data_IF_870197714982
#
_entry.id   IF_870197714982
#
_cell.length_a   1.000
_cell.length_b   1.000
_cell.length_c   1.000
_cell.angle_alpha   90.00
_cell.angle_beta   90.00
_cell.angle_gamma   90.00
#
_symmetry.space_group_name_H-M   'P 1'
#
loop_
_entity.id
_entity.type
_entity.pdbx_description
1 polymer ?
#
# COMPACT_ATOMS: atom_id res chain seq x y z
N UNK A 1 -50.15 2.18 -18.03
CA UNK A 1 -49.97 1.46 -17.07
C UNK A 1 -48.71 0.90 -16.93
N UNK A 2 -47.53 0.48 -18.47
CA UNK A 2 -46.24 0.34 -18.61
C UNK A 2 -45.22 1.06 -18.09
N UNK A 3 -45.48 2.65 -18.06
CA UNK A 3 -44.49 3.82 -17.42
C UNK A 3 -44.35 4.30 -16.11
N UNK A 4 -45.68 3.53 -15.01
CA UNK A 4 -45.47 3.55 -13.79
C UNK A 4 -44.46 2.21 -13.42
N UNK A 5 -44.71 1.26 -13.93
CA UNK A 5 -43.68 -0.15 -14.02
C UNK A 5 -42.31 0.37 -13.95
N UNK A 6 -41.85 1.38 -15.28
CA UNK A 6 -40.87 1.48 -14.89
C UNK A 6 -39.73 2.69 -14.17
N UNK A 7 -41.03 3.33 -13.94
CA UNK A 7 -40.54 4.07 -12.73
C UNK A 7 -40.29 3.27 -11.51
N UNK A 8 -41.06 2.09 -11.08
CA UNK A 8 -40.87 1.42 -9.59
C UNK A 8 -39.29 0.64 -9.66
N UNK A 9 -39.09 0.05 -10.95
CA UNK A 9 -38.18 -0.84 -11.01
C UNK A 9 -36.42 0.23 -10.91
N UNK A 10 -36.69 1.12 -11.42
CA UNK A 10 -35.22 2.00 -11.30
C UNK A 10 -34.99 2.59 -9.51
N UNK A 11 -36.74 2.77 -9.52
CA UNK A 11 -36.52 3.27 -7.59
C UNK A 11 -35.99 2.08 -6.53
N UNK A 12 -36.26 0.44 -6.88
CA UNK A 12 -35.62 -0.85 -6.40
C UNK A 12 -34.23 -0.74 -6.56
N UNK A 13 -33.91 -0.67 -7.48
CA UNK A 13 -32.10 -0.74 -7.74
C UNK A 13 -31.49 0.19 -6.84
N UNK A 14 -31.53 1.25 -6.45
CA UNK A 14 -31.36 2.51 -5.61
C UNK A 14 -30.17 1.90 -4.37
N UNK A 15 -31.32 0.66 -3.71
CA UNK A 15 -30.52 0.11 -2.14
C UNK A 15 -29.19 -0.16 -2.70
N UNK A 16 -28.72 -0.70 -3.30
CA UNK A 16 -27.02 -1.92 -3.47
C UNK A 16 -26.48 -0.86 -3.98
N UNK A 17 -25.97 0.35 -4.42
CA UNK A 17 -25.59 1.12 -4.86
C UNK A 17 -24.38 1.64 -4.42
N UNK A 18 -23.55 1.34 -4.46
CA UNK A 18 -21.89 1.82 -4.02
C UNK A 18 -21.17 3.22 -4.83
N UNK A 19 -20.74 4.54 -3.90
CA UNK A 19 -20.14 5.15 -5.03
C UNK A 19 -18.43 5.35 -4.56
N UNK A 20 -17.75 4.66 -5.11
CA UNK A 20 -16.28 4.42 -5.10
C UNK A 20 -15.14 5.51 -5.66
N UNK A 21 -15.10 6.82 -4.82
CA UNK A 21 -13.71 7.55 -5.39
C UNK A 21 -12.70 6.93 -4.86
N UNK A 22 -11.68 7.21 -5.89
CA UNK A 22 -10.20 6.48 -5.78
C UNK A 22 -9.60 7.90 -5.82
N UNK A 23 -8.43 8.27 -5.43
CA UNK A 23 -7.67 9.64 -5.65
C UNK A 23 -6.51 8.72 -5.67
N UNK A 24 -5.58 8.94 -6.21
CA UNK A 24 -4.06 8.94 -6.77
C UNK A 24 -3.90 10.38 -6.63
N UNK A 25 -3.02 10.78 -5.27
CA UNK A 25 -2.56 12.13 -4.82
C UNK A 25 -1.18 12.84 -5.65
N UNK A 26 -1.12 13.87 -5.95
CA UNK A 26 0.25 14.26 -6.27
C UNK A 26 0.99 15.03 -5.56
N UNK A 27 2.14 13.72 -4.59
CA UNK A 27 2.90 13.61 -3.69
C UNK A 27 4.58 13.25 -4.39
N UNK A 28 4.58 13.66 -5.51
CA UNK A 28 5.80 13.43 -5.84
C UNK A 28 6.23 12.02 -5.95
N UNK A 29 7.73 11.85 -5.60
CA UNK A 29 8.41 10.92 -5.19
C UNK A 29 7.50 10.22 -4.17
N UNK A 30 6.77 8.91 -3.61
CA UNK A 30 6.15 8.40 -2.65
C UNK A 30 4.96 7.98 -3.05
N UNK A 31 4.35 7.20 -1.86
CA UNK A 31 2.94 6.65 -2.28
C UNK A 31 1.82 7.63 -1.07
N UNK A 32 0.88 8.05 -1.73
CA UNK A 32 -0.40 7.74 -1.21
C UNK A 32 -1.59 8.30 -1.94
N UNK A 33 -2.48 6.84 -1.68
CA UNK A 33 -3.47 6.50 -2.26
C UNK A 33 -4.90 6.77 -1.20
N UNK A 34 -5.85 7.25 -1.77
CA UNK A 34 -7.34 7.08 -1.46
C UNK A 34 -8.12 6.38 -1.61
N UNK A 35 -9.21 5.55 -1.40
CA UNK A 35 -10.36 5.21 -1.39
C UNK A 35 -11.58 5.71 -0.23
N UNK A 36 -12.51 6.20 -0.86
CA UNK A 36 -13.66 6.40 -0.21
C UNK A 36 -15.31 5.66 -0.55
N UNK A 37 -15.77 4.78 0.17
CA UNK A 37 -16.87 3.86 -0.33
C UNK A 37 -18.05 5.01 0.46
N UNK A 38 -19.08 4.94 -0.53
CA UNK A 38 -20.14 5.85 0.22
C UNK A 38 -21.40 5.02 -0.49
N UNK A 39 -22.00 4.93 0.37
CA UNK A 39 -23.44 4.22 0.95
C UNK A 39 -25.08 5.27 0.26
N UNK A 40 -25.78 4.93 -0.09
CA UNK A 40 -26.92 5.33 -0.56
C UNK A 40 -27.33 6.15 0.99
N UNK A 41 -27.10 5.59 2.16
CA UNK A 41 -27.54 6.44 2.70
C UNK A 41 -26.66 7.66 3.60
N UNK A 42 -25.16 7.92 2.46
CA UNK A 42 -24.25 8.72 2.57
C UNK A 42 -22.98 8.55 3.86
N UNK A 43 -23.43 7.28 4.39
CA UNK A 43 -22.11 6.40 5.03
C UNK A 43 -20.43 6.21 4.08
N UNK A 44 -19.65 6.58 5.03
CA UNK A 44 -18.18 6.68 4.31
C UNK A 44 -17.62 5.49 4.72
N UNK A 45 -16.98 5.10 4.03
CA UNK A 45 -16.43 4.28 4.47
C UNK A 45 -14.33 4.44 3.73
N UNK A 46 -13.57 5.13 4.48
CA UNK A 46 -12.34 5.42 4.03
C UNK A 46 -11.14 4.28 4.17
N UNK A 47 -10.55 4.73 2.83
CA UNK A 47 -9.07 3.74 2.75
C UNK A 47 -7.80 4.76 2.34
N UNK A 48 -6.58 4.53 3.03
CA UNK A 48 -5.83 4.85 2.63
C UNK A 48 -4.87 4.18 2.50
N UNK A 49 -3.67 4.01 0.96
CA UNK A 49 -2.94 2.90 1.29
C UNK A 49 -1.66 3.67 0.77
N UNK A 50 -0.47 3.52 1.32
CA UNK A 50 0.37 4.58 2.01
C UNK A 50 0.46 5.71 2.52
N UNK A 51 1.20 6.63 3.16
CA UNK A 51 1.16 7.86 3.66
C UNK A 51 2.52 8.68 3.50
N UNK A 52 3.40 8.92 2.03
CA UNK A 52 4.43 9.20 2.30
C UNK A 52 4.37 10.12 0.80
N UNK A 53 5.79 10.85 0.83
CA UNK A 53 5.57 11.86 -0.12
C UNK A 53 7.21 12.55 -0.22
N UNK A 54 7.00 14.04 -0.67
CA UNK A 54 8.21 14.85 -1.01
C UNK A 54 8.56 15.70 0.65
N UNK A 55 8.68 14.88 1.34
CA UNK A 55 8.93 14.64 3.04
C UNK A 55 7.82 15.64 3.91
N UNK A 56 8.20 15.29 5.25
CA UNK A 56 7.21 14.94 6.52
C UNK A 56 6.11 16.37 6.04
N UNK A 57 6.98 17.93 6.23
CA UNK A 57 6.82 18.84 6.09
C UNK A 57 5.22 18.94 5.30
N UNK A 58 5.52 18.68 3.97
CA UNK A 58 5.00 18.78 2.90
C UNK A 58 3.59 17.99 3.29
N UNK A 59 3.87 16.43 3.75
CA UNK A 59 2.95 15.66 3.67
C UNK A 59 2.18 16.37 4.63
N UNK A 60 2.47 16.72 6.12
CA UNK A 60 1.12 17.37 6.92
C UNK A 60 0.73 18.55 6.26
N UNK A 61 1.37 19.46 5.88
CA UNK A 61 0.39 20.53 5.29
C UNK A 61 -0.77 19.39 4.10
N UNK A 62 -0.19 18.91 3.52
CA UNK A 62 -0.94 18.33 2.40
C UNK A 62 -2.26 17.26 3.19
N UNK A 63 -2.11 16.29 3.99
CA UNK A 63 -2.74 16.13 4.64
C UNK A 63 -4.38 16.49 5.35
N UNK A 64 -3.82 18.06 6.00
CA UNK A 64 -4.40 18.96 6.60
C UNK A 64 -5.33 19.70 5.10
N UNK A 65 -5.00 19.45 3.90
CA UNK A 65 -5.79 19.97 2.98
C UNK A 65 -6.89 19.12 2.19
N UNK A 66 -6.18 17.76 2.41
CA UNK A 66 -7.37 16.58 2.25
C UNK A 66 -8.17 16.14 2.78
N UNK A 67 -7.86 16.22 4.27
CA UNK A 67 -8.48 15.74 5.17
C UNK A 67 -9.73 16.82 5.80
N UNK A 68 -10.48 17.12 6.53
CA UNK A 68 -11.11 17.38 7.44
C UNK A 68 -10.72 17.02 8.76
N UNK A 69 -10.27 18.25 9.76
CA UNK A 69 -10.04 17.69 11.33
C UNK A 69 -10.91 16.69 11.92
N UNK A 70 -10.27 15.65 12.24
CA UNK A 70 -11.14 14.14 12.58
C UNK A 70 -11.38 13.67 11.72
N UNK A 71 -11.15 13.43 10.67
CA UNK A 71 -11.53 12.15 9.62
C UNK A 71 -11.60 10.81 10.15
N UNK A 72 -12.17 10.32 10.29
CA UNK A 72 -12.32 8.57 10.51
C UNK A 72 -11.78 8.55 9.33
N UNK A 73 -10.67 7.64 9.42
CA UNK A 73 -9.95 6.59 8.47
C UNK A 73 -10.43 5.15 8.94
N UNK A 74 -11.10 4.60 8.11
CA UNK A 74 -11.35 2.85 8.69
C UNK A 74 -10.13 2.21 8.46
N UNK A 75 -9.13 2.49 7.59
CA UNK A 75 -8.42 1.07 7.23
C UNK A 75 -7.14 2.14 6.46
N UNK A 76 -6.12 1.86 7.31
CA UNK A 76 -4.60 2.37 6.57
C UNK A 76 -4.10 0.99 6.15
N UNK A 77 -3.54 0.83 4.89
CA UNK A 77 -2.63 0.10 4.41
C UNK A 77 -1.22 0.47 4.06
N UNK A 78 -0.53 0.10 4.48
CA UNK A 78 1.26 0.10 4.48
C UNK A 78 2.26 -0.85 3.50
N UNK A 79 2.57 -0.33 2.32
CA UNK A 79 3.52 -1.11 1.87
C UNK A 79 4.75 -1.95 2.06
N UNK A 80 5.59 -0.56 2.80
CA UNK A 80 6.82 -1.03 3.46
C UNK A 80 7.22 0.36 3.96
N UNK A 81 8.39 0.51 4.83
CA UNK A 81 8.66 1.36 5.72
C UNK A 81 9.55 2.24 5.30
N UNK A 82 9.78 2.22 3.46
CA UNK A 82 10.43 3.30 3.33
C UNK A 82 10.15 4.76 3.64
N UNK A 83 11.11 5.94 3.99
CA UNK A 83 10.49 7.28 4.23
C UNK A 83 9.26 7.30 3.45
N UNK A 84 9.37 7.82 2.33
CA UNK A 84 8.57 7.92 1.16
C UNK A 84 7.06 7.86 1.45
N UNK A 85 7.39 6.34 1.43
CA UNK A 85 5.81 5.62 1.86
C UNK A 85 5.00 5.94 3.24
N UNK A 86 5.98 6.40 4.74
CA UNK A 86 5.16 6.60 5.61
C UNK A 86 5.78 7.86 6.75
N UNK A 87 6.11 8.80 5.63
CA UNK A 87 6.85 9.63 6.20
C UNK A 87 5.35 11.17 6.96
N UNK A 88 4.25 10.62 6.03
CA UNK A 88 2.99 11.40 6.63
C UNK A 88 2.14 10.66 7.52
N UNK A 89 2.62 9.08 8.05
CA UNK A 89 1.85 8.63 8.40
C UNK A 89 1.60 9.04 10.41
N UNK A 90 2.37 9.04 10.80
CA UNK A 90 2.35 9.97 12.32
C UNK A 90 1.40 11.14 12.48
N UNK A 91 1.46 12.14 11.57
CA UNK A 91 0.65 13.36 11.11
C UNK A 91 -1.07 12.71 10.98
N UNK A 92 -1.01 11.53 10.13
CA UNK A 92 -2.52 10.89 9.94
C UNK A 92 -2.82 10.51 11.53
N UNK A 93 -2.43 9.53 11.82
CA UNK A 93 -2.24 9.06 13.65
C UNK A 93 -2.74 9.80 14.07
N UNK A 94 -1.69 10.96 14.48
CA UNK A 94 -2.18 12.15 15.46
C UNK A 94 -3.67 12.96 15.02
N UNK A 95 -4.09 13.15 14.04
CA UNK A 95 -4.68 14.54 13.74
C UNK A 95 -5.81 13.47 13.08
N UNK A 96 -6.08 12.81 12.94
CA UNK A 96 -7.49 11.51 12.26
C UNK A 96 -7.82 10.08 13.63
N UNK A 97 -8.49 9.90 13.24
CA UNK A 97 -9.40 8.96 13.84
C UNK A 97 -9.27 7.44 12.92
N UNK A 98 -7.95 7.12 13.16
CA UNK A 98 -7.55 5.85 12.81
C UNK A 98 -8.07 4.58 12.68
N UNK A 99 -9.09 3.60 12.44
CA UNK A 99 -9.41 2.15 13.24
C UNK A 99 -8.40 1.22 13.15
N UNK A 100 -8.23 1.54 11.99
CA UNK A 100 -7.14 -0.13 11.66
C UNK A 100 -5.87 0.53 10.85
N UNK A 101 -4.77 -0.15 11.22
CA UNK A 101 -3.61 0.20 10.23
C UNK A 101 -3.13 -1.35 10.07
N UNK A 102 -2.58 -1.46 8.77
CA UNK A 102 -2.80 -2.82 8.05
C UNK A 102 -1.19 -2.65 7.67
N UNK A 103 -0.06 -3.54 8.51
CA UNK A 103 1.06 -3.38 7.62
C UNK A 103 1.61 -4.89 7.42
N UNK A 104 2.51 -5.00 6.41
CA UNK A 104 3.45 -6.19 6.59
C UNK A 104 4.25 -6.62 7.62
N UNK A 105 4.38 -8.00 8.16
CA UNK A 105 5.07 -8.60 9.15
C UNK A 105 6.24 -7.54 9.53
N UNK A 106 6.67 -7.46 10.68
CA UNK A 106 8.04 -7.07 10.96
C UNK A 106 8.77 -7.99 11.95
N UNK A 107 9.36 -8.62 11.05
CA UNK A 107 10.54 -9.46 11.98
C UNK A 107 11.56 -8.79 12.39
N UNK A 108 11.92 -8.90 13.71
CA UNK A 108 13.85 -8.59 13.86
C UNK A 108 14.71 -7.97 12.91
N UNK A 109 14.85 -8.36 11.58
CA UNK A 109 15.34 -8.07 10.70
C UNK A 109 15.04 -7.80 9.99
N UNK A 110 13.27 -7.48 9.21
CA UNK A 110 12.69 -6.03 8.77
C UNK A 110 12.93 -4.84 9.51
N UNK A 111 12.78 -5.02 10.78
CA UNK A 111 12.28 -3.73 11.27
C UNK A 111 14.12 -3.23 11.74
N UNK A 112 14.94 -3.67 11.77
CA UNK A 112 16.31 -2.98 11.85
C UNK A 112 17.14 -2.85 10.29
N UNK A 113 17.32 -3.41 9.30
CA UNK A 113 17.26 -3.13 8.15
C UNK A 113 16.33 -1.95 7.84
N UNK A 114 14.92 -1.97 7.59
CA UNK A 114 14.23 -0.86 7.55
C UNK A 114 14.79 0.71 8.21
N UNK A 115 15.01 0.75 9.61
CA UNK A 115 15.48 1.63 10.57
C UNK A 115 16.80 1.75 10.20
N UNK A 116 17.94 1.20 9.66
CA UNK A 116 18.79 1.61 9.06
C UNK A 116 18.95 1.98 7.92
N UNK A 117 18.02 1.62 6.82
CA UNK A 117 17.94 1.86 5.62
C UNK A 117 17.78 3.32 5.89
N UNK A 118 16.54 3.78 6.37
CA UNK A 118 16.03 5.47 6.72
C UNK A 118 16.66 5.97 7.27
N UNK A 119 17.54 5.53 8.06
CA UNK A 119 19.04 6.29 8.51
C UNK A 119 20.01 7.03 7.96
N UNK A 120 20.41 5.69 6.94
CA UNK A 120 21.72 5.86 5.41
C UNK A 120 21.31 6.90 4.43
N UNK A 121 19.57 6.36 4.37
CA UNK A 121 19.22 7.49 3.27
C UNK A 121 18.74 8.70 3.12
N UNK A 122 18.37 9.38 4.24
CA UNK A 122 18.04 10.79 5.18
C UNK A 122 19.07 11.08 5.91
N UNK A 123 19.51 10.38 6.44
CA UNK A 123 20.69 11.34 7.64
C UNK A 123 20.58 12.02 9.28
N UNK A 124 19.14 10.93 9.39
CA UNK A 124 18.67 11.60 10.73
C UNK A 124 17.88 10.23 11.30
N UNK A 125 19.03 9.84 12.51
CA UNK A 125 18.51 8.51 13.23
C UNK A 125 17.14 9.47 14.10
N UNK A 126 17.08 10.48 14.16
CA UNK A 126 15.69 11.25 15.16
C UNK A 126 14.35 11.26 14.08
N UNK A 127 14.69 10.85 13.08
CA UNK A 127 13.57 11.11 12.00
C UNK A 127 12.39 10.39 12.97
N UNK A 128 10.84 10.68 11.98
CA UNK A 128 9.33 10.25 12.57
C UNK A 128 9.21 8.65 12.26
N UNK A 129 10.02 8.36 10.88
CA UNK A 129 9.67 7.38 10.50
C UNK A 129 10.81 6.36 11.48
N UNK A 130 11.77 6.53 12.18
CA UNK A 130 12.73 5.88 12.78
C UNK A 130 11.79 5.46 14.21
N UNK A 131 11.02 6.81 14.63
CA UNK A 131 10.34 6.84 16.22
C UNK A 131 9.08 5.96 15.91
N UNK A 132 8.44 5.97 14.31
CA UNK A 132 7.50 5.13 14.11
C UNK A 132 8.08 3.77 14.57
N UNK A 133 8.53 2.98 13.58
CA UNK A 133 9.43 1.92 13.59
C UNK A 133 9.64 1.26 15.67
N UNK A 134 10.38 2.31 16.16
CA UNK A 134 10.57 1.73 17.23
C UNK A 134 9.80 1.74 18.67
N UNK A 135 8.58 1.98 17.87
CA UNK A 135 7.20 2.25 19.14
C UNK A 135 6.16 1.85 18.22
N UNK A 136 6.27 1.25 17.04
CA UNK A 136 5.18 0.14 16.53
C UNK A 136 4.15 -0.57 17.29
N UNK A 137 5.31 -1.07 18.67
CA UNK A 137 4.41 -2.09 19.70
C UNK A 137 3.87 -1.19 20.90
N UNK A 138 3.92 0.37 20.46
CA UNK A 138 3.85 0.81 22.13
C UNK A 138 2.17 1.62 22.14
N UNK A 139 1.58 1.00 22.96
CA UNK A 139 0.01 1.69 22.68
C UNK A 139 0.06 2.94 22.87
N UNK A 140 0.60 3.77 23.92
CA UNK A 140 0.50 4.70 24.40
C UNK A 140 0.49 5.82 23.29
N UNK A 141 1.54 5.21 21.68
CA UNK A 141 2.00 6.01 21.36
C UNK A 141 0.35 5.85 19.65
N UNK A 142 -0.21 5.06 19.28
CA UNK A 142 -1.01 5.15 18.63
C UNK A 142 -2.47 4.83 18.94
N UNK A 143 -3.06 5.20 20.06
CA UNK A 143 -4.00 5.20 21.21
C UNK A 143 -5.33 4.07 20.64
N UNK A 144 -6.50 3.98 20.51
CA UNK A 144 -7.38 2.91 20.08
C UNK A 144 -6.75 2.35 19.06
N UNK A 145 -5.93 2.75 17.88
CA UNK A 145 -5.42 2.11 16.66
C UNK A 145 -5.24 0.80 16.42
N UNK A 146 -6.03 -0.24 16.19
CA UNK A 146 -5.54 -1.77 15.88
C UNK A 146 -4.95 -1.86 14.60
N UNK A 147 -3.48 -2.61 15.39
CA UNK A 147 -2.34 -3.12 13.91
C UNK A 147 -2.67 -4.09 13.71
N UNK A 148 -2.71 -4.10 12.92
CA UNK A 148 -2.65 -5.63 11.72
C UNK A 148 -1.51 -6.46 11.40
N UNK A 149 -0.68 -7.07 11.34
CA UNK A 149 0.15 -8.18 10.84
C UNK A 149 -0.05 -8.90 9.57
N UNK A 150 0.25 -8.52 8.59
CA UNK A 150 0.07 -9.33 7.42
C UNK A 150 1.44 -10.05 7.21
N UNK A 151 1.65 -11.68 7.63
CA UNK A 151 2.71 -12.73 7.45
C UNK A 151 2.68 -12.68 6.39
N UNK A 152 4.22 -12.88 5.47
CA UNK A 152 4.65 -12.93 4.44
C UNK A 152 3.55 -14.64 3.86
N UNK A 153 3.62 -14.61 2.65
CA UNK A 153 2.36 -15.65 1.91
C UNK A 153 3.61 -16.91 2.15
N UNK A 154 3.10 -18.10 1.50
CA UNK A 154 3.80 -19.33 1.86
C UNK A 154 3.00 -20.35 1.23
N UNK A 155 3.59 -20.63 0.14
CA UNK A 155 2.63 -21.89 -0.89
C UNK A 155 2.09 -23.02 -0.24
N UNK A 156 2.81 -23.63 0.93
CA UNK A 156 2.92 -24.57 1.68
C UNK A 156 1.48 -24.37 2.52
N UNK A 157 0.92 -23.09 2.95
CA UNK A 157 0.13 -22.86 3.82
C UNK A 157 -1.21 -22.99 2.97
N UNK A 158 -2.04 -23.85 2.56
CA UNK A 158 -3.38 -23.91 1.96
C UNK A 158 -4.03 -22.26 2.82
N UNK A 159 -4.11 -21.95 1.29
CA UNK A 159 -4.60 -20.32 1.92
C UNK A 159 -6.08 -20.08 2.23
N UNK A 160 -6.20 -20.57 3.12
CA UNK A 160 -7.71 -20.41 4.07
C UNK A 160 -7.50 -18.92 4.10
N UNK A 161 -8.59 -18.68 2.70
CA UNK A 161 -8.72 -17.18 2.69
C UNK A 161 -9.99 -16.92 4.32
N UNK A 162 -9.60 -16.68 5.32
CA UNK A 162 -10.34 -16.06 6.13
C UNK A 162 -10.72 -14.76 5.63
N UNK A 163 -12.12 -14.80 6.11
CA UNK A 163 -12.94 -13.55 5.21
C UNK A 163 -12.99 -12.90 6.64
N UNK A 164 -12.33 -11.62 6.83
CA UNK A 164 -12.92 -10.71 7.54
C UNK A 164 -13.41 -9.93 7.25
N UNK A 165 -15.15 -9.85 7.58
CA UNK A 165 -15.87 -8.97 7.27
C UNK A 165 -15.98 -7.64 8.02
N UNK A 166 -15.53 -6.39 7.36
CA UNK A 166 -15.57 -5.23 7.68
C UNK A 166 -17.09 -4.67 8.22
N UNK A 167 -17.48 -5.56 9.02
CA UNK A 167 -19.05 -5.78 9.21
C UNK A 167 -19.10 -4.39 9.96
N UNK A 168 -20.25 -3.77 9.12
CA UNK A 168 -20.81 -2.47 9.39
C UNK A 168 -19.67 -0.94 9.18
N UNK A 169 -19.50 -1.21 8.11
CA UNK A 169 -17.98 0.33 7.91
C UNK A 169 -19.69 1.35 7.64
N UNK A 170 -20.71 0.40 7.55
CA UNK A 170 -21.53 1.90 6.98
C UNK A 170 -22.18 1.63 8.48
N UNK A 171 -22.59 0.78 9.32
CA UNK A 171 -22.99 1.09 10.67
C UNK A 171 -22.24 1.00 12.15
N UNK A 172 -22.34 1.60 12.43
CA UNK A 172 -21.46 2.31 13.82
C UNK A 172 -22.05 1.15 14.89
N UNK A 173 -21.36 0.83 15.67
CA UNK A 173 -21.62 0.05 16.91
C UNK A 173 -21.66 -1.31 17.00
N UNK A 174 -20.36 -1.85 16.92
CA UNK A 174 -20.63 -3.21 18.16
C UNK A 174 -19.89 -2.88 19.50
N UNK A 175 -20.05 -2.07 20.34
CA UNK A 175 -19.89 -2.45 21.89
C UNK A 175 -19.35 -3.47 22.29
N UNK A 176 -18.37 -4.23 21.54
CA UNK A 176 -17.51 -5.64 21.75
C UNK A 176 -16.78 -4.50 22.31
N UNK A 177 -15.77 -4.72 23.53
CA UNK A 177 -14.89 -4.45 24.31
C UNK A 177 -13.92 -5.43 23.51
N UNK A 178 -13.37 -4.22 22.43
CA UNK A 178 -11.60 -5.19 22.44
C UNK A 178 -10.65 -5.35 22.91
N UNK A 179 -10.67 -6.47 23.32
CA UNK A 179 -9.63 -7.00 23.95
C UNK A 179 -7.97 -6.83 23.30
N UNK A 180 -8.02 -7.03 22.10
CA UNK A 180 -6.62 -7.03 21.40
C UNK A 180 -6.42 -6.32 20.47
N UNK A 181 -5.57 -5.03 21.00
CA UNK A 181 -5.30 -3.96 19.98
C UNK A 181 -3.98 -4.57 18.78
N UNK A 182 -3.61 -5.50 18.89
CA UNK A 182 -2.53 -6.26 17.94
C UNK A 182 -3.01 -7.50 17.39
N UNK A 183 -3.14 -7.88 16.06
CA UNK A 183 -3.40 -8.76 15.24
C UNK A 183 -2.57 -9.63 14.47
N UNK A 184 -1.83 -10.57 14.04
CA UNK A 184 -1.29 -11.23 13.18
C UNK A 184 -2.68 -12.26 12.26
N UNK A 185 -2.41 -11.53 11.03
CA UNK A 185 -3.09 -12.44 10.08
C UNK A 185 -2.11 -12.91 9.25
N UNK A 186 -2.88 -13.84 7.53
CA UNK A 186 -2.28 -14.34 6.80
C UNK A 186 -2.11 -13.88 5.70
N UNK A 187 -1.63 -13.89 4.76
CA UNK A 187 -1.41 -13.53 3.51
C UNK A 187 -2.92 -13.86 2.79
N UNK A 188 -3.40 -13.01 2.08
CA UNK A 188 -4.63 -13.37 1.19
C UNK A 188 -6.39 -13.56 2.60
N UNK A 189 -5.99 -12.48 3.90
CA UNK A 189 -7.18 -12.16 4.85
C UNK A 189 -7.61 -11.56 3.82
N UNK A 190 -8.98 -11.34 3.73
CA UNK A 190 -9.80 -10.55 2.83
C UNK A 190 -10.44 -9.72 3.72
N UNK A 191 -10.39 -8.63 3.89
CA UNK A 191 -11.16 -7.71 4.20
C UNK A 191 -12.31 -7.09 3.01
N UNK A 192 -13.41 -7.33 3.63
CA UNK A 192 -14.78 -7.76 3.30
C UNK A 192 -15.68 -6.36 3.28
N UNK A 193 -16.46 -5.26 2.62
CA UNK A 193 -16.94 -4.67 2.99
C UNK A 193 -17.84 -4.81 1.79
N UNK A 194 -19.37 -5.62 2.04
CA UNK A 194 -20.15 -6.27 0.74
C UNK A 194 -19.47 -7.66 0.23
N UNK A 195 -19.48 -6.88 -1.28
CA UNK A 195 -18.67 -7.53 -2.29
C UNK A 195 -17.62 -6.62 -2.94
N UNK A 196 -16.76 -5.86 -2.12
CA UNK A 196 -16.28 -5.25 -1.94
C UNK A 196 -14.86 -5.37 -1.35
N UNK A 197 -13.43 -5.91 -1.81
CA UNK A 197 -12.59 -6.70 -1.22
C UNK A 197 -11.17 -6.28 -1.05
N UNK A 198 -10.76 -5.89 -0.13
CA UNK A 198 -8.87 -5.79 0.38
C UNK A 198 -8.31 -7.16 0.47
N UNK A 199 -7.19 -7.65 -0.30
CA UNK A 199 -6.35 -8.55 -0.43
C UNK A 199 -5.34 -7.95 -0.11
N UNK A 200 -4.71 -8.14 1.03
CA UNK A 200 -2.90 -7.94 0.79
C UNK A 200 -2.38 -9.22 0.31
N UNK A 201 -1.31 -8.80 -0.17
CA UNK A 201 0.03 -10.22 -0.91
C UNK A 201 0.92 -8.97 0.04
N UNK A 202 1.71 -9.87 0.98
CA UNK A 202 3.04 -9.76 1.53
C UNK A 202 4.07 -10.90 0.83
N UNK A 203 4.82 -10.75 -0.20
CA UNK A 203 5.49 -11.78 -0.41
C UNK A 203 6.73 -12.07 0.30
N UNK A 204 6.68 -13.67 0.27
CA UNK A 204 7.63 -14.27 1.26
C UNK A 204 9.16 -13.64 1.45
N UNK A 205 9.37 -14.00 2.95
CA UNK A 205 11.06 -13.42 2.77
C UNK A 205 11.92 -14.09 2.20
N UNK A 206 12.43 -13.62 1.37
CA UNK A 206 14.01 -14.21 0.75
C UNK A 206 14.95 -15.21 1.90
N UNK A 207 14.69 -16.21 1.34
CA UNK A 207 15.70 -17.13 1.68
C UNK A 207 16.72 -16.85 1.50
N UNK A 208 18.08 -17.49 2.13
CA UNK A 208 19.55 -16.51 2.35
C UNK A 208 20.26 -17.87 1.67
N UNK A 209 20.80 -17.34 0.27
CA UNK A 209 21.79 -18.52 0.05
C UNK A 209 22.98 -18.56 0.06
N UNK A 210 23.86 -17.43 1.20
CA UNK A 210 24.65 -17.23 1.16
C UNK A 210 25.71 -16.90 2.83
N UNK A 211 24.65 -16.19 3.48
CA UNK A 211 25.23 -15.54 4.84
C UNK A 211 24.44 -16.29 5.69
N UNK A 212 25.14 -17.08 6.48
CA UNK A 212 24.58 -17.73 7.76
C UNK A 212 24.00 -16.77 8.98
N UNK A 213 23.07 -16.51 8.66
CA UNK A 213 22.37 -16.23 9.79
C UNK A 213 21.33 -15.30 9.62
N UNK A 214 20.52 -14.64 10.33
CA UNK A 214 19.46 -12.98 10.30
C UNK A 214 20.81 -11.81 10.00
N UNK A 215 20.11 -11.01 9.40
CA UNK A 215 20.62 -9.67 9.85
C UNK A 215 20.60 -9.32 10.86
N UNK A 216 19.89 -9.24 11.78
CA UNK A 216 19.76 -9.06 13.21
C UNK A 216 21.39 -9.72 13.90
N UNK A 217 21.18 -11.14 13.52
CA UNK A 217 22.59 -11.61 13.92
C UNK A 217 23.79 -11.17 13.59
N UNK A 218 23.71 -10.94 12.21
CA UNK A 218 24.94 -10.40 12.08
C UNK A 218 25.36 -9.10 12.46
N UNK A 219 24.72 -8.07 12.93
CA UNK A 219 24.45 -6.95 13.23
C UNK A 219 24.91 -7.08 15.13
N UNK A 220 24.53 -8.03 15.64
CA UNK A 220 24.48 -8.21 16.93
C UNK A 220 26.12 -8.69 17.07
N UNK A 221 26.33 -9.62 16.10
CA UNK A 221 28.00 -10.19 16.39
C UNK A 221 29.05 -9.03 16.27
N UNK A 222 28.75 -8.27 15.27
CA UNK A 222 29.73 -7.21 15.07
C UNK A 222 29.59 -6.02 15.58
N UNK A 223 28.54 -5.79 16.04
CA UNK A 223 28.38 -4.18 16.65
C UNK A 223 28.17 -4.47 18.54
N UNK A 224 27.96 -5.85 18.72
CA UNK A 224 27.40 -5.93 20.30
C UNK A 224 28.25 -7.28 20.47
N UNK A 225 29.46 -8.04 20.13
CA UNK A 225 29.70 -8.69 20.68
C UNK A 225 28.65 -10.03 21.24
N UNK A 226 27.99 -9.83 20.14
CA UNK A 226 27.26 -11.21 20.36
C UNK A 226 26.14 -11.40 21.22
N UNK A 227 26.16 -10.09 21.69
CA UNK A 227 25.11 -10.12 23.14
C UNK A 227 23.60 -9.48 21.98
N UNK A 228 22.46 -9.80 22.22
CA UNK A 228 21.29 -9.54 21.75
C UNK A 228 20.99 -8.07 22.80
N UNK A 229 20.03 -7.61 21.97
CA UNK A 229 19.85 -5.66 21.75
C UNK A 229 18.40 -5.39 21.79
N UNK A 230 17.74 -5.07 22.51
CA UNK A 230 16.47 -4.44 22.01
C UNK A 230 16.30 -3.64 21.19
N UNK A 231 15.86 -3.86 20.06
CA UNK A 231 16.00 -2.14 18.75
C UNK A 231 15.14 -1.62 19.27
N UNK A 232 14.17 -1.12 20.09
CA UNK A 232 13.63 -0.08 19.86
C UNK A 232 14.60 1.26 20.97
N UNK A 233 15.00 0.01 22.41
CA UNK A 233 15.79 0.95 23.31
C UNK A 233 17.29 1.21 22.80
N UNK A 234 18.21 0.18 22.29
CA UNK A 234 19.05 -0.37 22.20
C UNK A 234 19.97 0.49 21.09
N UNK A 235 19.06 0.37 19.57
CA UNK A 235 19.91 0.98 18.47
C UNK A 235 20.13 1.70 18.59
N UNK A 236 19.50 3.37 18.63
CA UNK A 236 20.19 4.70 18.95
C UNK A 236 21.50 4.44 19.59
N UNK A 237 21.49 3.68 20.30
CA UNK A 237 23.29 3.38 20.84
C UNK A 237 23.87 3.35 20.18
N UNK A 238 23.88 1.92 19.81
CA UNK A 238 24.39 0.94 19.27
C UNK A 238 24.64 1.71 17.91
N UNK A 239 23.63 2.32 17.12
CA UNK A 239 24.42 2.77 15.68
C UNK A 239 24.90 4.10 15.84
N UNK A 240 24.43 5.54 16.76
CA UNK A 240 25.00 6.66 17.69
C UNK A 240 26.44 6.03 17.33
N UNK A 241 27.38 5.33 18.30
CA UNK A 241 28.47 4.75 18.72
C UNK A 241 29.23 4.35 17.38
N UNK A 242 28.73 3.61 16.22
CA UNK A 242 28.77 2.57 15.45
C UNK A 242 28.94 3.33 14.10
N UNK A 243 28.17 4.42 14.06
CA UNK A 243 27.05 4.35 12.52
C UNK A 243 28.29 4.37 11.20
N UNK A 244 29.78 4.29 11.10
CA UNK A 244 30.45 4.15 10.40
C UNK A 244 30.39 2.73 9.80
N UNK A 245 30.28 2.17 10.61
CA UNK A 245 30.59 0.72 10.71
C UNK A 245 29.47 0.10 9.94
N UNK A 246 28.21 0.19 10.59
CA UNK A 246 27.00 0.18 10.90
C UNK A 246 26.48 0.09 8.87
N UNK A 247 27.11 1.71 8.50
CA UNK A 247 26.85 1.45 7.07
C UNK A 247 27.77 0.46 6.59
N UNK A 248 28.81 0.77 6.74
CA UNK A 248 29.67 -0.82 6.15
C UNK A 248 29.33 -2.12 5.97
N UNK A 249 28.74 -2.76 7.01
CA UNK A 249 28.03 -3.90 7.56
C UNK A 249 26.92 -3.75 7.00
N UNK A 250 26.05 -3.04 6.61
CA UNK A 250 24.89 -2.66 5.88
C UNK A 250 25.19 -2.99 4.57
N UNK A 251 26.07 -2.16 4.12
CA UNK A 251 26.50 -2.13 2.70
C UNK A 251 26.83 -3.55 1.99
N UNK A 252 27.30 -4.59 3.00
CA UNK A 252 28.09 -5.61 2.81
C UNK A 252 27.04 -6.44 2.97
N UNK A 253 26.15 -6.72 3.94
CA UNK A 253 25.30 -7.54 4.28
C UNK A 253 24.12 -7.84 2.63
N UNK A 254 23.85 -6.41 2.19
CA UNK A 254 22.87 -6.13 1.24
C UNK A 254 23.73 -6.47 -0.09
N UNK A 255 24.72 -6.25 -0.53
CA UNK A 255 25.84 -5.86 -1.66
C UNK A 255 25.39 -7.08 -2.21
N UNK A 256 25.08 -8.52 -1.67
CA UNK A 256 24.59 -9.72 -2.41
C UNK A 256 23.73 -9.48 -3.17
N UNK A 257 22.79 -8.88 -3.21
CA UNK A 257 21.81 -8.99 -4.21
C UNK A 257 20.42 -8.76 -3.15
N UNK A 258 20.53 -8.71 -1.99
CA UNK A 258 19.07 -8.99 -1.30
C UNK A 258 18.84 -7.08 -1.08
N UNK A 259 17.37 -6.72 -1.96
CA UNK A 259 17.09 -5.83 -2.07
C UNK A 259 15.95 -5.38 -1.04
N UNK A 260 16.20 -4.15 -0.82
CA UNK A 260 15.21 -3.54 0.17
C UNK A 260 14.18 -4.05 -0.07
N UNK A 261 13.37 -3.66 -1.46
CA UNK A 261 12.05 -3.70 -1.75
C UNK A 261 11.24 -4.85 -1.76
N UNK A 262 12.37 -5.99 -1.42
CA UNK A 262 11.50 -6.98 -1.29
C UNK A 262 10.12 -7.53 -0.27
N UNK A 263 9.75 -6.35 0.64
CA UNK A 263 9.31 -6.50 1.63
C UNK A 263 8.10 -5.73 1.60
N UNK A 264 7.51 -5.31 -0.09
CA UNK A 264 6.71 -4.53 0.06
C UNK A 264 5.50 -5.16 -0.66
N UNK A 265 4.47 -4.90 0.40
CA UNK A 265 3.14 -5.48 0.24
C UNK A 265 2.41 -5.17 -0.78
N UNK A 266 1.56 -5.54 -1.73
CA UNK A 266 0.59 -5.26 -2.60
C UNK A 266 -0.57 -5.27 -1.91
N UNK A 267 -2.04 -4.74 -2.22
CA UNK A 267 -3.09 -4.52 -2.01
C UNK A 267 -3.69 -4.67 -3.37
N UNK A 268 -4.83 -5.75 -3.36
CA UNK A 268 -5.96 -5.61 -4.60
C UNK A 268 -6.93 -4.88 -3.91
N UNK A 269 -7.43 -4.16 -4.41
CA UNK A 269 -8.99 -3.68 -3.98
C UNK A 269 -9.97 -3.48 -5.70
N UNK A 270 -11.02 -4.16 -5.09
CA UNK A 270 -11.96 -4.83 -6.11
C UNK A 270 -12.81 -5.43 -6.02
N UNK A 271 -13.59 -5.90 -6.68
CA UNK A 271 -14.67 -6.83 -6.38
C UNK A 271 -14.69 -8.44 -6.36
N UNK A 272 -15.05 -9.68 -5.69
CA UNK A 272 -14.70 -10.78 -6.24
C UNK A 272 -15.64 -11.73 -7.97
N UNK A 273 -16.58 -10.53 -8.37
CA UNK A 273 -17.29 -11.19 -9.34
C UNK A 273 -17.42 -10.18 -10.38
N UNK A 274 -16.14 -10.30 -11.40
CA UNK A 274 -15.91 -9.19 -12.24
C UNK A 274 -17.41 -9.03 -13.60
N UNK A 275 -18.14 -10.09 -13.18
CA UNK A 275 -19.25 -9.51 -13.71
C UNK A 275 -20.33 -8.14 -13.70
N UNK A 276 -19.97 -7.71 -12.07
CA UNK A 276 -20.86 -6.48 -11.88
C UNK A 276 -20.82 -5.53 -12.78
N UNK A 277 -21.82 -4.83 -13.05
CA UNK A 277 -21.48 -3.82 -14.21
C UNK A 277 -21.35 -2.52 -13.26
N UNK A 278 -20.26 -2.08 -13.30
CA UNK A 278 -19.75 -0.52 -12.88
C UNK A 278 -20.18 0.28 -14.18
N UNK A 279 -20.51 1.65 -13.28
CA UNK A 279 -20.46 2.72 -14.07
C UNK A 279 -19.81 3.81 -13.67
N UNK A 280 -19.16 4.50 -14.66
CA UNK A 280 -17.72 5.40 -14.71
C UNK A 280 -18.42 6.48 -14.35
N UNK A 281 -18.43 7.27 -13.69
CA UNK A 281 -19.04 8.72 -13.55
C UNK A 281 -18.31 10.00 -13.83
N UNK A 282 -17.26 9.81 -13.63
CA UNK A 282 -16.45 11.42 -14.28
C UNK A 282 -14.82 10.62 -14.02
N UNK A 283 -13.94 10.83 -15.07
CA UNK A 283 -12.43 10.78 -15.08
C UNK A 283 -12.80 12.20 -15.49
N UNK A 284 -11.53 12.96 -14.20
CA UNK A 284 -10.50 14.10 -14.11
C UNK A 284 -9.53 13.53 -14.49
N UNK A 285 -9.54 12.77 -15.69
CA UNK A 285 -8.10 13.41 -16.75
C UNK A 285 -8.12 14.09 -17.60
N UNK A 286 -7.22 15.09 -16.68
CA UNK A 286 -7.68 16.84 -17.77
C UNK A 286 -7.13 16.78 -19.25
N UNK A 287 -7.19 15.58 -19.69
CA UNK A 287 -7.16 14.96 -21.43
C UNK A 287 -8.37 14.85 -21.70
N UNK A 288 -9.25 15.45 -22.43
CA UNK A 288 -10.43 15.15 -23.04
C UNK A 288 -10.35 13.50 -23.89
N UNK A 289 -10.82 12.70 -22.59
CA UNK A 289 -10.71 11.33 -23.44
C UNK A 289 -12.28 11.29 -23.91
N UNK A 290 -12.41 11.55 -25.43
CA UNK A 290 -13.46 11.50 -26.03
C UNK A 290 -13.41 9.86 -26.77
N UNK A 291 -13.81 9.20 -25.66
CA UNK A 291 -13.84 7.54 -26.47
C UNK A 291 -14.00 6.93 -25.80
N UNK A 292 -15.43 5.72 -25.95
CA UNK A 292 -15.92 4.80 -26.03
C UNK A 292 -15.88 4.09 -24.27
N UNK A 293 -16.83 4.10 -23.57
CA UNK A 293 -17.07 3.42 -22.46
C UNK A 293 -16.20 2.22 -21.63
N UNK A 294 -16.07 1.56 -22.93
CA UNK A 294 -15.56 0.37 -22.38
C UNK A 294 -14.06 -0.22 -22.01
N UNK A 295 -13.53 0.85 -22.18
CA UNK A 295 -12.20 0.70 -21.61
C UNK A 295 -11.64 0.56 -20.17
N UNK A 296 -12.38 1.57 -19.45
CA UNK A 296 -12.08 1.25 -18.19
C UNK A 296 -13.30 1.33 -17.34
N UNK A 297 -14.47 0.42 -17.37
CA UNK A 297 -15.49 -0.42 -16.86
C UNK A 297 -15.01 -1.07 -15.67
N UNK A 298 -14.05 -0.90 -15.45
CA UNK A 298 -13.90 -2.40 -14.01
C UNK A 298 -12.90 -1.29 -13.06
N UNK A 299 -13.04 -0.95 -12.19
CA UNK A 299 -12.80 0.11 -10.87
C UNK A 299 -11.84 -0.82 -10.14
N UNK A 300 -11.20 -2.45 -10.26
CA UNK A 300 -10.42 -3.15 -9.62
C UNK A 300 -9.06 -2.09 -10.17
N UNK A 301 -8.57 -2.40 -8.55
CA UNK A 301 -6.80 -1.79 -8.55
C UNK A 301 -6.22 -2.82 -7.84
N UNK A 302 -4.80 -2.51 -8.50
CA UNK A 302 -3.61 -3.46 -7.75
C UNK A 302 -2.49 -2.31 -7.43
N UNK A 303 -2.74 -1.73 -6.39
CA UNK A 303 -1.74 -1.26 -5.43
C UNK A 303 -0.31 -2.23 -5.11
N UNK A 304 0.94 -2.07 -5.43
CA UNK A 304 2.03 -2.77 -5.09
C UNK A 304 3.30 -1.85 -4.76
N UNK A 305 2.84 -0.28 -3.96
CA UNK A 305 4.23 -0.13 -3.43
C UNK A 305 5.51 -0.23 -4.01
N UNK A 306 6.36 -0.61 -3.73
CA UNK A 306 7.99 -0.86 -4.40
C UNK A 306 7.95 -2.19 -4.56
N UNK A 307 7.28 -2.84 -4.69
CA UNK A 307 7.15 -4.44 -5.14
C UNK A 307 8.25 -4.94 -6.25
N UNK A 308 8.99 -5.87 -5.85
CA UNK A 308 10.20 -6.27 -6.35
C UNK A 308 9.74 -7.62 -7.20
N UNK A 309 9.36 -6.99 -8.73
CA UNK A 309 8.92 -8.20 -9.72
C UNK A 309 9.37 -9.50 -10.09
N UNK A 310 11.01 -9.26 -9.81
CA UNK A 310 11.68 -10.92 -10.56
C UNK A 310 12.85 -10.66 -9.30
N UNK A 311 13.05 -10.09 -8.57
CA UNK A 311 13.80 -10.71 -7.31
C UNK A 311 14.25 -10.42 -6.06
N UNK A 312 14.69 -11.30 -5.33
CA UNK A 312 16.09 -11.82 -5.36
C UNK A 312 15.81 -13.41 -5.70
N UNK A 313 14.27 -13.90 -5.30
CA UNK A 313 14.07 -15.48 -5.33
C UNK A 313 12.91 -15.91 -6.59
N UNK A 314 12.93 -15.22 -7.87
CA UNK A 314 12.22 -16.29 -8.82
C UNK A 314 11.08 -14.79 -9.15
N UNK A 315 10.13 -15.45 -10.08
CA UNK A 315 9.11 -14.49 -10.34
C UNK A 315 8.16 -14.44 -9.75
N UNK A 316 8.44 -13.41 -8.60
CA UNK A 316 7.60 -12.61 -7.94
C UNK A 316 6.09 -12.41 -8.06
N UNK A 317 6.09 -12.09 -9.67
CA UNK A 317 4.91 -11.72 -10.48
C UNK A 317 4.04 -13.05 -10.51
N UNK A 318 4.63 -13.89 -10.73
CA UNK A 318 4.15 -15.24 -11.19
C UNK A 318 3.16 -15.70 -9.73
N UNK A 319 4.25 -15.53 -8.91
CA UNK A 319 3.76 -16.14 -7.21
C UNK A 319 2.02 -15.45 -7.01
N UNK A 320 2.26 -13.94 -7.20
CA UNK A 320 1.31 -12.88 -7.47
C UNK A 320 -0.29 -13.40 -8.26
N UNK A 321 0.02 -13.83 -9.70
CA UNK A 321 -0.79 -14.41 -10.06
C UNK A 321 -1.60 -15.14 -9.91
N UNK A 322 -0.69 -16.45 -9.23
CA UNK A 322 -1.15 -17.62 -8.68
C UNK A 322 -2.01 -17.35 -7.26
N UNK A 323 -1.76 -16.75 -6.51
CA UNK A 323 -2.45 -16.08 -5.15
C UNK A 323 -3.65 -15.71 -5.83
N UNK A 324 -3.95 -14.46 -6.57
CA UNK A 324 -4.99 -13.83 -6.56
C UNK A 324 -5.69 -14.80 -7.92
N UNK A 325 -5.77 -15.43 -8.75
CA UNK A 325 -5.77 -15.75 -9.48
C UNK A 325 -6.66 -15.14 -10.93
N UNK A 326 -7.82 -15.38 -10.79
CA UNK A 326 -8.96 -14.97 -11.45
C UNK A 326 -9.03 -13.05 -11.29
N UNK A 327 -8.72 -13.19 -9.95
CA UNK A 327 -9.18 -11.65 -9.41
C UNK A 327 -7.61 -10.51 -10.51
N UNK A 328 -6.56 -11.11 -10.68
CA UNK A 328 -5.14 -10.46 -11.07
C UNK A 328 -5.44 -10.17 -12.36
N UNK A 329 -6.54 -11.14 -13.31
CA UNK A 329 -6.11 -11.10 -14.47
C UNK A 329 -7.84 -9.70 -14.93
N UNK A 330 -8.55 -9.15 -13.79
CA UNK A 330 -9.68 -8.62 -13.39
C UNK A 330 -9.26 -6.93 -13.27
N UNK A 331 -7.67 -7.28 -12.91
CA UNK A 331 -7.71 -5.70 -12.75
C UNK A 331 -6.91 -5.13 -13.98
N UNK A 332 -7.94 -3.30 -14.03
CA UNK A 332 -8.05 -2.40 -15.13
C UNK A 332 -6.80 -1.34 -14.24
N UNK A 333 -6.77 -1.49 -13.08
CA UNK A 333 -5.63 -0.15 -12.89
C UNK A 333 -4.64 -0.66 -12.00
N UNK A 334 -3.08 -0.35 -12.17
CA UNK A 334 -1.92 -0.61 -11.17
C UNK A 334 -1.59 0.47 -10.73
N UNK A 335 -0.63 0.56 -9.56
CA UNK A 335 -0.31 1.36 -9.32
C UNK A 335 1.63 1.02 -10.01
N UNK A 336 2.19 1.58 -10.55
CA UNK A 336 3.51 0.78 -11.49
C UNK A 336 4.62 0.91 -10.17
N UNK A 337 5.02 -0.34 -10.18
CA UNK A 337 5.85 -0.28 -8.60
C UNK A 337 7.21 0.47 -8.61
N UNK A 338 7.69 0.75 -7.52
CA UNK A 338 8.96 1.98 -7.22
C UNK A 338 9.10 3.03 -8.27
N UNK A 339 7.57 3.53 -8.24
CA UNK A 339 7.69 5.14 -8.96
C UNK A 339 8.15 4.66 -10.46
N UNK A 340 7.81 3.49 -11.20
CA UNK A 340 8.44 3.86 -12.45
C UNK A 340 9.94 3.33 -12.52
N UNK A 341 10.97 2.65 -11.52
CA UNK A 341 12.12 2.24 -11.47
C UNK A 341 12.22 0.95 -12.83
N UNK A 342 12.68 0.97 -13.78
CA UNK A 342 13.26 -0.06 -14.80
C UNK A 342 13.68 -1.10 -14.08
N UNK A 343 14.32 -0.99 -12.93
CA UNK A 343 14.97 -2.45 -12.49
C UNK A 343 13.90 -2.84 -11.22
N UNK A 344 12.40 -2.48 -11.41
CA UNK A 344 11.54 -3.08 -10.48
C UNK A 344 9.75 -2.91 -11.88
N UNK A 345 10.82 -3.28 -13.52
CA UNK A 345 9.71 -3.52 -14.55
C UNK A 345 9.48 -4.63 -14.49
N UNK A 346 8.07 -5.09 -14.79
CA UNK A 346 8.08 -6.38 -15.53
C UNK A 346 6.69 -6.91 -16.28
N UNK A 347 6.84 -6.92 -17.83
CA UNK A 347 5.86 -7.13 -18.59
C UNK A 347 4.20 -7.89 -18.24
N UNK A 348 5.08 -8.80 -17.50
CA UNK A 348 3.94 -9.57 -16.58
C UNK A 348 2.69 -9.22 -15.51
N UNK A 349 3.20 -7.77 -14.87
CA UNK A 349 2.83 -7.01 -14.27
C UNK A 349 1.44 -6.63 -15.02
N UNK A 350 1.02 -6.34 -16.31
CA UNK A 350 -0.04 -5.75 -16.90
C UNK A 350 -0.57 -6.48 -17.66
N UNK A 351 -1.75 -6.69 -17.71
CA UNK A 351 -2.67 -7.43 -18.25
C UNK A 351 -3.56 -7.37 -19.24
N UNK A 352 -2.78 -6.66 -20.21
CA UNK A 352 -3.81 -6.14 -21.72
C UNK A 352 -4.00 -4.66 -21.37
N UNK A 353 -5.47 -3.99 -21.87
CA UNK A 353 -5.73 -3.06 -21.56
C UNK A 353 -5.95 -2.30 -20.15
N UNK A 354 -5.27 -1.70 -19.86
CA UNK A 354 -4.88 -1.74 -18.21
C UNK A 354 -4.18 -0.09 -17.89
N UNK A 355 -4.07 0.80 -16.79
CA UNK A 355 -3.47 1.93 -16.76
C UNK A 355 -2.83 1.99 -15.60
N UNK A 356 -1.52 1.80 -15.57
CA UNK A 356 -0.37 1.96 -14.91
C UNK A 356 -0.35 3.60 -14.55
N UNK A 357 -0.51 3.86 -13.02
CA UNK A 357 -0.03 4.54 -12.49
C UNK A 357 0.72 5.03 -11.83
N UNK A 358 1.49 6.24 -11.86
CA UNK A 358 3.24 6.31 -11.58
C UNK A 358 3.39 7.62 -10.72
N UNK A 359 3.66 7.13 -9.30
CA UNK A 359 3.89 8.09 -8.12
C UNK A 359 5.16 8.69 -8.76
N UNK A 360 5.74 9.79 -9.08
CA UNK A 360 7.08 10.44 -9.30
C UNK A 360 7.43 11.85 -9.03
N UNK A 361 7.69 12.69 -8.28
CA UNK A 361 8.15 13.84 -8.30
C UNK A 361 8.63 14.34 -9.52
N UNK A 362 8.72 15.53 -10.30
CA UNK A 362 9.41 16.05 -11.09
C UNK A 362 10.46 16.31 -11.46
N UNK A 363 11.45 16.64 -10.12
CA UNK A 363 12.49 16.52 -9.97
C UNK A 363 13.34 16.06 -8.84
N UNK A 364 13.14 14.34 -9.28
CA UNK A 364 13.65 13.41 -8.45
C UNK A 364 14.65 13.12 -8.68
N UNK A 365 15.28 12.88 -7.37
CA UNK A 365 17.00 12.73 -7.96
C UNK A 365 17.57 11.53 -8.25
N UNK A 366 16.50 10.35 -8.61
CA UNK A 366 16.55 9.05 -9.50
C UNK A 366 16.34 9.35 -10.91
N UNK A 367 15.66 10.41 -11.64
CA UNK A 367 14.78 10.35 -12.76
C UNK A 367 13.94 9.35 -13.10
N UNK A 368 13.26 8.98 -12.04
CA UNK A 368 11.81 8.13 -12.32
C UNK A 368 10.29 9.52 -12.81
N UNK A 369 9.74 8.76 -13.36
CA UNK A 369 10.22 7.39 -14.45
C UNK A 369 10.92 7.39 -15.23
N UNK A 370 11.25 5.91 -15.36
CA UNK A 370 12.05 5.90 -16.31
C UNK A 370 12.00 5.50 -17.53
N UNK A 371 11.97 5.92 -18.77
CA UNK A 371 11.66 6.10 -20.35
C UNK A 371 11.23 4.35 -20.85
N UNK A 372 12.21 3.67 -20.56
CA UNK A 372 12.38 2.30 -20.86
C UNK A 372 11.19 1.62 -19.95
N UNK A 373 10.37 1.91 -18.72
CA UNK A 373 9.51 1.87 -18.12
C UNK A 373 8.51 2.31 -18.99
N UNK A 374 8.39 3.63 -19.36
CA UNK A 374 7.05 4.43 -19.78
C UNK A 374 6.72 3.61 -21.72
N UNK A 375 8.06 3.48 -22.00
CA UNK A 375 7.91 2.63 -23.35
C UNK A 375 6.93 1.40 -23.67
N UNK A 376 7.92 0.28 -22.56
CA UNK A 376 7.22 -0.80 -22.10
C UNK A 376 5.72 -0.98 -21.81
N UNK A 377 5.39 0.02 -20.45
CA UNK A 377 3.63 0.06 -20.38
C UNK A 377 3.77 0.10 -21.26
N UNK A 378 3.26 1.20 -22.58
CA UNK A 378 2.59 1.03 -23.40
C UNK A 378 2.93 -0.08 -24.88
N UNK A 379 4.46 -0.66 -24.81
CA UNK A 379 3.91 -1.85 -25.47
C UNK A 379 3.10 -3.04 -25.18
N UNK A 380 3.16 -2.96 -23.61
CA UNK A 380 2.24 -4.18 -22.64
C UNK A 380 0.86 -3.84 -22.84
N UNK A 381 0.55 -2.16 -23.99
CA UNK A 381 -1.44 -2.46 -24.61
C UNK A 381 -1.66 -1.13 -23.31
N UNK A 382 -1.03 -0.73 -21.91
CA UNK A 382 -1.07 -0.28 -20.88
C UNK A 382 -1.21 1.13 -21.27
N UNK A 383 -1.57 2.00 -20.34
CA UNK A 383 -1.46 3.66 -20.53
C UNK A 383 -0.99 4.35 -18.63
N UNK A 384 0.24 4.16 -19.23
CA UNK A 384 0.97 4.83 -18.43
C UNK A 384 0.54 7.01 -17.71
N UNK A 385 0.12 6.83 -16.52
CA UNK A 385 -0.01 8.09 -15.95
C UNK A 385 0.78 8.68 -15.09
N UNK A 386 1.13 9.76 -15.21
CA UNK A 386 1.95 10.21 -14.28
C UNK A 386 1.59 11.12 -13.18
N UNK A 387 1.63 11.17 -12.14
CA UNK A 387 1.36 11.80 -10.69
C UNK A 387 2.24 12.26 -10.39
N UNK A 388 2.73 13.46 -10.55
CA UNK A 388 4.13 14.24 -9.45
C UNK A 388 3.57 15.14 -8.71
N UNK A 389 4.11 15.77 -8.03
CA UNK A 389 4.10 16.86 -6.94
C UNK A 389 3.17 17.92 -7.29
N UNK A 390 2.96 18.32 -8.61
CA UNK A 390 2.13 19.36 -8.96
C UNK A 390 0.63 18.63 -8.90
N UNK A 391 0.34 19.87 -8.23
CA UNK A 391 -1.31 19.50 -7.97
C UNK A 391 -2.21 19.34 -9.15
N UNK A 392 -2.16 19.56 -10.16
CA UNK A 392 -2.79 19.77 -11.52
C UNK A 392 -3.10 18.06 -12.03
N UNK A 393 -1.89 17.23 -11.85
CA UNK A 393 -1.72 15.91 -11.93
C UNK A 393 -2.49 14.87 -11.17
N UNK A 394 -3.08 15.40 -10.25
CA UNK A 394 -4.23 14.84 -8.99
C UNK A 394 -5.29 14.10 -10.28
N UNK A 395 -4.88 12.44 -9.63
CA UNK A 395 -5.91 11.62 -10.38
C UNK A 395 -7.19 11.41 -9.63
N UNK A 396 -8.56 11.60 -9.98
CA UNK A 396 -9.70 11.51 -9.18
C UNK A 396 -10.47 10.26 -10.20
N UNK A 397 -10.62 8.87 -9.64
CA UNK A 397 -11.45 8.66 -10.67
C UNK A 397 -12.62 7.92 -9.60
N UNK A 398 -14.18 8.22 -9.77
CA UNK A 398 -15.42 7.60 -9.55
C UNK A 398 -16.15 7.21 -10.21
N UNK A 399 -16.66 5.83 -9.19
CA UNK A 399 -17.55 4.50 -9.98
C UNK A 399 -18.61 4.38 -8.85
N UNK A 400 -20.05 3.80 -9.89
CA UNK A 400 -20.80 3.86 -8.90
C UNK A 400 -20.97 2.10 -9.36
N UNK A 401 -21.55 1.19 -8.22
CA UNK A 401 -21.04 -0.09 -7.93
C UNK A 401 -22.21 -0.66 -7.10
N UNK A 402 -22.81 -1.98 -8.44
CA UNK A 402 -23.85 -2.13 -7.73
C UNK A 402 -23.05 -3.71 -6.83
N UNK A 403 -23.68 -3.82 -5.42
CA UNK A 403 -23.41 -5.12 -4.64
C UNK A 403 -24.21 -5.55 -3.98
#
# INVERSE_FOLDING_TARGET
MERMMYINKTRQSNYNMIELTRIIHPVGQGGFYTETLKNAQGNEFNIVYDCGGNGQKFMKNYLNSCFPQRKTIDMVFISHFHYDHINGLLSLLKNHNVKHLVIPQLTKDSLLESILYNYLSYGSYDNLVNRFLQNIYNKEYYGETQITQIWPYNENNNVVTEEYPLTDGFITQNNGARTDLQKDMSSGTVFSLGKWFYIPFNPPVPKKDKITGSFYDYIKDNLNGGKDFNISSDLSKIVGQNLKKCVVLYKQYFKSGNNHNAYSMALFSGMRNPQCHCYMINNVCNRRCRGNRECLGNPDFLYTGDFEPLKPYGNNVQMMKQFYGSLFDAVKAIQVPHHGSWNNFSPDLYTGKCVGYISAGDKNRFNHPDKETLLNILACGCLPVVVSDNVSTIVINKYEIDI
#
